data_IF_092519450486
#
_entry.id   IF_092519450486
#
_cell.length_a   1.000
_cell.length_b   1.000
_cell.length_c   1.000
_cell.angle_alpha   90.00
_cell.angle_beta   90.00
_cell.angle_gamma   90.00
#
_symmetry.space_group_name_H-M   'P 1'
#
loop_
_entity.id
_entity.type
_entity.pdbx_description
1 polymer ?
#
# COMPACT_ATOMS: atom_id res chain seq x y z
N UNK A 1 14.36 -12.56 9.98
CA UNK A 1 13.52 -11.78 10.53
C UNK A 1 12.13 -13.12 11.02
N UNK A 2 12.02 -12.52 12.51
CA UNK A 2 10.41 -13.03 13.38
C UNK A 2 9.65 -11.44 12.66
N UNK A 3 8.16 -11.77 12.47
CA UNK A 3 7.50 -10.62 12.55
C UNK A 3 6.20 -10.82 13.49
N UNK A 4 5.55 -9.87 13.82
CA UNK A 4 4.42 -9.46 14.60
C UNK A 4 3.94 -8.53 14.09
N UNK A 5 2.00 -8.73 13.81
CA UNK A 5 0.87 -7.70 13.74
C UNK A 5 0.93 -7.44 14.72
N UNK A 6 0.84 -6.26 15.29
CA UNK A 6 0.51 -5.00 16.80
C UNK A 6 -0.46 -4.30 16.24
N UNK A 7 -1.38 -4.40 17.22
CA UNK A 7 -2.61 -3.30 16.63
C UNK A 7 -2.12 -1.73 18.03
N UNK A 8 -2.22 -0.92 17.49
CA UNK A 8 -2.16 0.37 18.20
C UNK A 8 -3.41 0.93 19.20
N UNK A 9 -3.83 1.64 20.04
CA UNK A 9 -2.25 2.49 20.83
C UNK A 9 -1.70 1.39 21.70
N UNK A 10 0.39 1.77 21.28
CA UNK A 10 0.15 0.56 22.47
C UNK A 10 1.92 1.81 22.12
N UNK A 11 3.19 0.91 23.13
CA UNK A 11 4.68 1.12 22.95
C UNK A 11 5.41 -0.66 22.67
N UNK A 12 6.08 -0.11 21.67
CA UNK A 12 7.21 -1.39 21.54
C UNK A 12 8.67 -1.23 21.63
N UNK A 13 9.29 -1.68 22.45
CA UNK A 13 10.73 -1.53 22.66
C UNK A 13 11.06 -3.11 22.20
N UNK A 14 12.93 -2.75 21.40
CA UNK A 14 12.99 -3.80 20.99
C UNK A 14 14.47 -3.93 21.51
N UNK A 15 14.48 -5.22 21.62
CA UNK A 15 16.12 -5.37 22.14
C UNK A 15 16.78 -6.39 20.82
N UNK A 16 17.11 -5.53 20.15
CA UNK A 16 17.85 -6.11 18.87
C UNK A 16 17.80 -5.14 17.51
N UNK A 17 17.48 -5.75 16.57
CA UNK A 17 17.27 -4.76 15.35
C UNK A 17 15.90 -4.98 14.99
N UNK A 18 15.04 -3.90 14.84
CA UNK A 18 13.04 -3.88 14.60
C UNK A 18 13.18 -2.87 13.65
N UNK A 19 11.98 -3.13 12.53
CA UNK A 19 11.73 -2.63 11.65
C UNK A 19 10.07 -1.97 11.22
N UNK A 20 9.80 -0.50 11.53
CA UNK A 20 8.10 -0.67 11.45
C UNK A 20 7.89 0.22 10.29
N UNK A 21 7.36 -0.31 9.28
CA UNK A 21 7.22 0.83 8.12
C UNK A 21 8.35 1.03 7.66
N UNK A 22 9.12 0.15 7.48
CA UNK A 22 10.42 0.13 6.57
C UNK A 22 11.36 1.07 7.78
N UNK A 23 11.02 2.01 8.77
CA UNK A 23 12.05 2.37 9.24
C UNK A 23 12.56 1.47 10.69
N UNK A 24 14.09 1.63 11.07
CA UNK A 24 14.60 1.03 12.24
C UNK A 24 13.90 1.90 13.54
N UNK A 25 14.01 1.24 14.39
CA UNK A 25 13.79 1.96 15.88
C UNK A 25 14.15 0.77 17.19
N UNK A 26 14.35 1.47 18.31
CA UNK A 26 14.90 1.25 19.79
C UNK A 26 13.27 0.82 19.94
N UNK A 27 12.78 2.26 20.28
CA UNK A 27 11.72 2.33 20.69
C UNK A 27 10.07 3.16 20.35
N UNK A 28 9.23 2.58 20.17
CA UNK A 28 8.27 3.48 19.21
C UNK A 28 7.28 3.46 20.14
N UNK A 29 6.15 4.69 19.89
CA UNK A 29 4.57 4.80 20.65
C UNK A 29 3.44 4.41 19.35
N UNK A 30 2.79 3.43 18.66
CA UNK A 30 2.52 2.95 17.66
C UNK A 30 0.89 3.42 18.07
N UNK A 31 0.76 4.66 17.02
CA UNK A 31 -0.68 5.27 17.29
C UNK A 31 -1.82 4.05 16.85
N UNK A 32 -3.21 4.76 17.34
CA UNK A 32 -4.54 3.40 16.79
C UNK A 32 -4.24 2.65 15.20
N UNK A 33 -4.22 1.73 14.84
CA UNK A 33 -4.23 0.96 13.62
C UNK A 33 -3.64 -0.40 13.75
N UNK A 34 -3.11 -1.56 13.19
CA UNK A 34 -2.54 -2.40 12.71
C UNK A 34 -0.89 -2.20 11.77
N UNK A 35 0.12 -2.98 12.94
CA UNK A 35 1.44 -2.37 12.26
C UNK A 35 1.83 -4.22 12.21
N UNK A 36 2.66 -4.06 10.83
CA UNK A 36 3.53 -5.48 11.12
C UNK A 36 5.22 -5.18 11.60
N UNK A 37 5.36 -5.30 12.69
CA UNK A 37 7.17 -5.29 12.97
C UNK A 37 7.94 -6.58 12.78
N UNK A 38 8.64 -6.27 11.80
CA UNK A 38 9.96 -7.24 11.67
C UNK A 38 11.26 -6.55 12.16
N UNK A 39 11.30 -7.89 12.99
CA UNK A 39 12.86 -7.52 14.15
C UNK A 39 13.31 -9.45 14.23
N UNK A 40 14.55 -8.87 15.15
CA UNK A 40 15.74 -9.53 15.66
C UNK A 40 15.85 -9.88 16.53
N UNK A 41 15.91 -11.10 17.29
CA UNK A 41 16.18 -10.32 18.99
C UNK A 41 14.92 -10.59 19.31
N UNK A 42 14.73 -10.24 20.60
CA UNK A 42 13.22 -9.98 21.48
C UNK A 42 12.74 -8.72 21.34
N UNK A 43 11.26 -8.37 21.23
CA UNK A 43 10.33 -7.15 22.00
C UNK A 43 9.81 -7.12 23.15
N UNK A 44 10.17 -6.28 23.92
CA UNK A 44 8.98 -6.00 25.01
C UNK A 44 7.81 -4.83 24.51
N UNK A 45 6.53 -5.65 24.64
CA UNK A 45 5.52 -4.49 24.07
C UNK A 45 4.10 -4.68 25.30
N UNK A 46 3.30 -3.54 24.95
CA UNK A 46 2.39 -3.97 25.53
C UNK A 46 1.00 -3.93 24.59
N UNK A 47 1.03 -3.80 23.59
CA UNK A 47 0.35 -4.05 22.02
C UNK A 47 -0.76 -5.29 22.25
N UNK A 48 -1.91 -5.32 21.60
CA UNK A 48 -2.35 -6.65 21.54
C UNK A 48 -2.19 -7.34 20.09
N UNK A 49 -1.30 -8.71 20.82
CA UNK A 49 -1.33 -9.24 19.01
C UNK A 49 -2.23 -9.62 18.16
N UNK A 50 -2.12 -9.12 16.77
CA UNK A 50 -2.82 -10.01 15.83
C UNK A 50 -2.62 -10.81 15.03
N UNK A 51 -1.49 -11.10 14.68
CA UNK A 51 -0.51 -12.22 13.89
C UNK A 51 0.86 -11.94 14.33
N UNK A 52 1.43 -13.12 13.72
CA UNK A 52 2.46 -13.60 13.48
C UNK A 52 3.20 -14.62 12.25
N UNK A 53 4.61 -14.23 12.04
CA UNK A 53 5.40 -14.80 11.09
C UNK A 53 4.34 -14.73 9.75
N UNK A 54 4.35 -13.42 9.12
CA UNK A 54 3.76 -12.97 8.93
C UNK A 54 5.03 -12.53 7.63
N UNK A 55 4.70 -12.15 6.07
CA UNK A 55 6.05 -11.87 5.66
C UNK A 55 5.84 -10.38 5.89
N UNK A 56 7.49 -10.08 5.80
CA UNK A 56 7.89 -8.61 6.19
C UNK A 56 8.15 -8.67 4.19
N UNK A 57 7.53 -7.32 4.06
CA UNK A 57 7.61 -6.29 2.93
C UNK A 57 8.73 -5.48 2.65
N UNK A 58 9.62 -5.07 4.19
CA UNK A 58 10.94 -4.48 4.01
C UNK A 58 11.76 -4.31 3.08
N UNK A 59 12.19 -5.55 2.82
CA UNK A 59 13.89 -5.90 1.92
C UNK A 59 13.26 -5.17 0.39
N UNK A 60 11.55 -5.88 -0.30
CA UNK A 60 11.50 -5.35 -1.25
C UNK A 60 10.98 -4.15 -1.58
N UNK A 61 10.37 -3.51 -0.68
CA UNK A 61 10.42 -1.85 -0.54
C UNK A 61 11.73 -0.93 -0.78
N UNK A 62 12.55 -1.68 0.34
CA UNK A 62 14.16 -0.94 0.29
C UNK A 62 14.63 -1.12 -1.17
N UNK A 63 14.25 -2.35 -1.67
CA UNK A 63 15.08 -2.09 -3.23
C UNK A 63 14.14 -1.45 -4.30
N UNK A 64 13.27 -1.40 -4.20
CA UNK A 64 12.06 -0.44 -4.75
C UNK A 64 12.83 1.34 -4.52
N UNK A 65 12.98 1.53 -2.98
CA UNK A 65 13.53 3.08 -2.78
C UNK A 65 14.75 3.14 -3.48
N UNK A 66 15.32 2.06 -3.58
CA UNK A 66 16.88 2.30 -4.49
C UNK A 66 16.72 2.59 -5.75
N UNK A 67 15.91 2.55 -6.72
CA UNK A 67 15.76 2.53 -8.12
C UNK A 67 14.87 3.48 -8.31
N UNK A 68 13.89 3.77 -7.69
CA UNK A 68 12.76 4.67 -7.44
C UNK A 68 11.38 4.32 -8.82
N UNK A 69 10.67 4.69 -9.30
CA UNK A 69 9.82 4.53 -10.42
C UNK A 69 7.96 4.35 -9.93
N UNK A 70 7.25 4.38 -10.95
CA UNK A 70 5.85 3.92 -10.60
C UNK A 70 5.80 2.37 -10.00
N UNK A 71 5.04 2.40 -9.34
CA UNK A 71 4.57 1.41 -8.47
C UNK A 71 3.45 0.91 -8.57
N UNK A 72 2.55 -0.22 -8.70
CA UNK A 72 1.41 -0.47 -9.28
C UNK A 72 0.96 -1.90 -8.15
N UNK A 73 0.26 -1.50 -6.79
CA UNK A 73 0.21 -2.91 -5.85
C UNK A 73 -1.20 -2.97 -5.90
N UNK A 74 -1.01 -4.45 -6.57
CA UNK A 74 -2.18 -5.26 -6.36
C UNK A 74 -2.13 -6.55 -5.40
N UNK A 75 -3.43 -6.69 -4.90
CA UNK A 75 -3.73 -7.90 -4.05
C UNK A 75 -5.63 -8.31 -3.70
N UNK A 76 -5.88 -8.82 -3.13
CA UNK A 76 -6.85 -9.01 -2.59
C UNK A 76 -7.11 -7.75 -1.20
N UNK A 77 -8.79 -7.54 -0.60
CA UNK A 77 -9.08 -7.15 0.19
C UNK A 77 -7.84 -7.37 1.34
N UNK A 78 -8.20 -6.90 1.84
CA UNK A 78 -7.36 -7.24 3.42
C UNK A 78 -5.84 -7.72 3.15
N UNK A 79 -4.95 -7.39 1.80
CA UNK A 79 -4.12 -8.22 1.89
C UNK A 79 -2.75 -7.43 2.19
N UNK A 80 -2.61 -6.38 2.76
CA UNK A 80 -1.61 -5.55 3.29
C UNK A 80 -0.99 -4.53 2.25
N UNK A 81 -1.83 -4.44 1.13
CA UNK A 81 -1.04 -3.27 0.11
C UNK A 81 -1.12 -2.07 0.64
N UNK A 82 -2.06 -1.27 1.17
CA UNK A 82 -2.50 -0.26 1.91
C UNK A 82 -0.83 0.14 2.53
N UNK A 83 -0.94 -1.21 3.31
CA UNK A 83 0.68 -1.59 4.44
C UNK A 83 2.18 -0.97 3.67
N UNK A 84 1.96 -1.66 2.62
CA UNK A 84 3.28 -1.66 1.58
C UNK A 84 3.28 0.18 0.98
N UNK A 85 2.06 0.28 0.55
CA UNK A 85 2.37 2.01 -0.04
C UNK A 85 2.84 2.56 1.32
N UNK A 86 2.22 2.50 2.45
CA UNK A 86 2.83 3.31 3.29
C UNK A 86 4.36 3.07 3.81
N UNK A 87 4.54 1.64 3.79
CA UNK A 87 6.05 1.20 3.99
C UNK A 87 7.20 2.31 2.54
N UNK A 88 6.42 2.27 1.63
CA UNK A 88 7.07 2.97 0.43
C UNK A 88 7.45 4.50 0.71
N UNK A 89 5.81 4.94 1.31
CA UNK A 89 6.09 6.34 1.72
C UNK A 89 7.31 6.81 3.04
N UNK A 90 7.34 5.83 3.92
CA UNK A 90 7.71 5.91 5.26
C UNK A 90 9.60 5.83 4.46
N UNK A 91 10.02 5.04 3.69
CA UNK A 91 10.90 5.32 2.77
C UNK A 91 11.45 6.02 2.34
N UNK A 92 10.31 7.35 1.73
CA UNK A 92 10.68 8.26 0.70
C UNK A 92 11.52 7.47 -1.06
N UNK A 93 10.58 6.80 -0.90
CA UNK A 93 10.79 5.60 -2.12
C UNK A 93 9.96 6.39 -3.28
N UNK A 94 8.94 7.25 -2.93
CA UNK A 94 8.40 8.14 -4.23
C UNK A 94 7.89 9.19 -4.18
N UNK A 95 7.77 10.08 -4.68
CA UNK A 95 7.18 11.05 -4.51
C UNK A 95 5.52 11.41 -4.32
N UNK A 96 4.52 10.66 -4.92
CA UNK A 96 3.29 10.90 -5.09
C UNK A 96 2.66 9.53 -4.95
N UNK A 97 1.28 9.03 -3.44
CA UNK A 97 0.57 8.12 -3.83
C UNK A 97 -1.04 8.97 -4.68
N UNK A 98 -0.76 7.83 -5.11
CA UNK A 98 -2.37 7.29 -5.86
C UNK A 98 -3.28 6.24 -5.51
N UNK A 99 -4.66 6.76 -4.85
CA UNK A 99 -5.26 5.86 -3.86
C UNK A 99 -6.40 5.35 -5.16
N UNK A 100 -6.74 4.65 -5.69
CA UNK A 100 -7.14 4.20 -6.52
C UNK A 100 -8.61 3.09 -6.18
N UNK A 101 -8.31 2.75 -4.98
CA UNK A 101 -9.35 2.44 -4.69
C UNK A 101 -10.87 2.77 -4.26
N UNK A 102 -11.96 2.66 -5.45
CA UNK A 102 -12.73 3.08 -5.27
C UNK A 102 -14.11 2.91 -4.42
N UNK A 103 -13.62 2.11 -3.94
CA UNK A 103 -14.11 1.32 -2.17
C UNK A 103 -13.90 2.35 -1.25
N UNK A 104 -12.92 1.90 -1.10
CA UNK A 104 -12.25 2.23 0.11
C UNK A 104 -11.20 3.28 0.11
N UNK A 105 -11.50 4.12 -0.62
CA UNK A 105 -10.09 6.12 -0.56
C UNK A 105 -10.25 6.41 0.59
N UNK A 106 -8.77 6.21 0.93
CA UNK A 106 -8.44 6.94 2.29
C UNK A 106 -7.94 8.31 2.10
N UNK A 107 -7.48 9.03 0.72
CA UNK A 107 -7.56 10.63 0.44
C UNK A 107 -8.99 11.59 0.40
N UNK A 108 -9.89 10.49 0.10
CA UNK A 108 -11.10 10.94 -0.36
C UNK A 108 -12.24 10.49 0.24
N UNK A 109 -13.50 10.39 -0.27
CA UNK A 109 -14.67 9.25 -0.17
C UNK A 109 -14.46 8.90 -1.45
N UNK A 110 -15.50 7.85 -1.52
CA UNK A 110 -15.68 6.64 -2.11
C UNK A 110 -15.88 7.14 -3.41
N UNK A 111 -15.70 6.54 -4.51
CA UNK A 111 -16.61 6.81 -5.88
C UNK A 111 -14.99 7.89 -6.71
N UNK A 112 -14.12 7.80 -6.13
CA UNK A 112 -13.48 9.11 -6.65
C UNK A 112 -11.72 7.84 -6.72
N UNK A 113 -10.80 8.84 -7.54
CA UNK A 113 -9.72 8.06 -8.10
C UNK A 113 -8.71 9.54 -7.28
N UNK A 114 -7.83 9.73 -6.51
CA UNK A 114 -7.31 10.67 -5.13
C UNK A 114 -5.65 10.41 -5.08
N UNK A 115 -5.01 11.96 -5.73
CA UNK A 115 -3.87 11.54 -5.24
C UNK A 115 -3.14 12.74 -4.41
N UNK A 116 -2.44 12.66 -3.74
CA UNK A 116 -1.26 13.13 -2.78
C UNK A 116 0.45 12.71 -3.07
N UNK A 117 0.58 13.94 -2.60
CA UNK A 117 2.40 14.45 -2.46
C UNK A 117 2.75 13.23 -1.36
N UNK A 118 3.79 12.61 -1.52
CA UNK A 118 4.03 11.74 -0.50
C UNK A 118 4.48 12.38 0.55
N UNK A 119 5.20 13.68 0.68
CA UNK A 119 5.73 14.26 1.42
C UNK A 119 4.75 15.01 2.57
N UNK A 120 3.88 15.07 2.15
CA UNK A 120 2.43 15.09 3.00
C UNK A 120 1.02 14.24 3.41
N UNK A 121 1.83 12.98 3.20
CA UNK A 121 1.13 11.70 3.41
C UNK A 121 1.68 10.98 4.99
N UNK A 122 0.41 11.46 6.04
CA UNK A 122 0.90 10.93 7.20
C UNK A 122 0.17 9.22 7.23
N UNK A 123 1.85 8.56 7.21
CA UNK A 123 1.31 6.98 7.28
C UNK A 123 0.82 6.60 8.59
N UNK A 124 1.02 7.56 9.71
CA UNK A 124 0.14 6.75 11.52
C UNK A 124 -1.58 7.53 11.15
N UNK A 125 -1.52 8.59 10.34
CA UNK A 125 -2.85 9.49 10.77
C UNK A 125 -3.31 9.09 9.50
N UNK A 126 -3.08 8.16 7.95
CA UNK A 126 -4.07 8.18 7.13
C UNK A 126 -5.56 8.67 6.86
N UNK A 127 -6.09 8.80 7.84
CA UNK A 127 -7.72 9.66 7.78
C UNK A 127 -7.50 11.24 7.85
N UNK A 128 -6.06 11.33 8.23
CA UNK A 128 -6.34 13.38 8.22
C UNK A 128 -5.93 13.37 6.59
N UNK A 129 -5.27 12.88 6.09
CA UNK A 129 -4.29 13.30 4.28
C UNK A 129 -5.82 13.72 3.81
N UNK A 130 -4.93 14.58 2.93
CA UNK A 130 -5.78 15.41 1.95
C UNK A 130 -5.13 15.62 0.52
N UNK A 131 -6.39 15.27 -0.57
CA UNK A 131 -5.93 15.10 -1.90
C UNK A 131 -5.61 16.24 -2.36
N UNK A 132 -4.39 15.98 -2.93
CA UNK A 132 -3.60 17.14 -4.54
C UNK A 132 -4.39 17.00 -6.03
N UNK A 133 -4.65 15.70 -5.70
CA UNK A 133 -5.54 15.90 -7.16
C UNK A 133 -6.45 14.78 -6.89
N UNK A 134 -8.08 14.92 -7.68
CA UNK A 134 -9.20 14.41 -7.58
C UNK A 134 -10.13 14.49 -8.57
N UNK A 135 -10.30 12.94 -9.11
CA UNK A 135 -10.91 12.26 -10.40
C UNK A 135 -12.30 11.77 -10.18
N UNK A 136 -13.46 12.00 -10.73
CA UNK A 136 -14.55 10.95 -10.13
C UNK A 136 -14.92 10.30 -10.68
N UNK A 137 -15.41 8.61 -10.52
CA UNK A 137 -15.78 7.76 -11.23
C UNK A 137 -17.12 7.63 -10.81
N UNK A 138 -17.47 7.98 -9.96
CA UNK A 138 -19.09 8.07 -10.05
C UNK A 138 -19.51 6.33 -9.39
N UNK A 139 -18.84 5.42 -9.24
CA UNK A 139 -19.23 3.83 -8.39
C UNK A 139 -17.92 3.64 -7.02
N UNK A 140 -18.85 2.91 -6.63
CA UNK A 140 -17.50 2.28 -4.97
C UNK A 140 -16.77 0.81 -5.72
N UNK A 141 -17.00 0.45 -6.82
CA UNK A 141 -17.04 -0.59 -7.81
C UNK A 141 -16.33 -0.30 -9.14
N UNK A 142 -14.89 -0.88 -9.20
CA UNK A 142 -14.34 -0.70 -10.71
C UNK A 142 -14.92 -1.34 -11.78
N UNK A 143 -15.80 -2.69 -11.03
CA UNK A 143 -16.59 -3.51 -12.29
C UNK A 143 -17.54 -2.81 -13.15
N UNK A 144 -17.94 -1.59 -12.82
CA UNK A 144 -18.73 -0.90 -12.78
C UNK A 144 -18.30 -0.17 -14.82
N UNK A 145 -17.36 0.19 -14.67
CA UNK A 145 -16.50 0.98 -15.80
C UNK A 145 -15.06 0.77 -15.04
N UNK A 146 -14.59 -0.66 -15.73
CA UNK A 146 -12.85 -0.77 -15.71
C UNK A 146 -12.26 0.14 -16.51
N UNK A 147 -12.54 0.00 -17.53
CA UNK A 147 -11.75 1.51 -18.50
C UNK A 147 -11.62 2.49 -17.99
N UNK A 148 -13.29 3.47 -17.98
CA UNK A 148 -12.76 4.69 -17.29
C UNK A 148 -12.14 4.36 -15.98
N UNK A 149 -11.88 3.58 -15.12
CA UNK A 149 -11.34 3.57 -13.51
C UNK A 149 -9.62 3.84 -14.51
N UNK A 150 -9.49 2.86 -15.21
CA UNK A 150 -7.82 2.78 -15.35
C UNK A 150 -7.63 3.73 -16.17
N UNK A 151 -7.97 4.76 -16.75
CA UNK A 151 -7.66 5.86 -17.78
C UNK A 151 -7.70 7.08 -16.15
N UNK A 152 -8.56 6.96 -15.80
CA UNK A 152 -8.53 8.27 -14.42
C UNK A 152 -7.24 7.95 -13.95
N UNK A 153 -6.87 6.73 -13.71
CA UNK A 153 -5.78 6.58 -12.49
C UNK A 153 -4.57 6.66 -13.19
N UNK A 154 -4.86 6.68 -15.01
CA UNK A 154 -3.50 7.23 -15.58
C UNK A 154 -2.98 8.56 -16.02
N UNK A 155 -4.54 8.86 -15.71
CA UNK A 155 -4.45 10.38 -15.56
C UNK A 155 -3.84 11.23 -14.63
N UNK A 156 -3.92 10.53 -13.48
CA UNK A 156 -3.35 11.40 -12.30
C UNK A 156 -2.00 10.89 -12.04
N UNK A 157 -1.67 9.66 -12.43
CA UNK A 157 -0.11 9.28 -12.01
C UNK A 157 0.77 9.83 -12.63
N UNK A 158 1.93 10.49 -11.70
CA UNK A 158 3.15 11.08 -11.67
C UNK A 158 4.20 9.81 -11.85
N UNK A 159 5.53 10.18 -12.29
CA UNK A 159 6.29 9.54 -12.44
C UNK A 159 6.94 8.42 -11.60
N UNK A 160 7.14 8.60 -10.47
CA UNK A 160 7.42 8.16 -9.02
C UNK A 160 6.57 8.54 -8.55
N UNK A 161 5.71 7.08 -8.71
CA UNK A 161 4.47 7.18 -7.79
C UNK A 161 4.00 5.77 -7.16
N UNK A 162 3.37 5.60 -6.38
CA UNK A 162 2.77 4.58 -5.77
C UNK A 162 0.98 4.77 -6.24
N UNK A 163 0.73 3.34 -6.68
CA UNK A 163 -1.15 3.41 -6.98
C UNK A 163 -1.19 2.00 -5.93
N UNK A 164 -2.15 2.72 -4.98
CA UNK A 164 -2.86 1.32 -4.24
C UNK A 164 -4.07 1.21 -4.84
N UNK A 165 -4.01 -0.13 -5.37
CA UNK A 165 -5.17 -0.73 -6.08
C UNK A 165 -6.47 -1.52 -5.33
N UNK A 166 -7.77 -1.25 -5.91
CA UNK A 166 -8.78 -1.73 -5.25
C UNK A 166 -8.46 -3.41 -5.15
N UNK A 167 -9.30 -3.85 -4.27
CA UNK A 167 -9.12 -5.43 -3.81
C UNK A 167 -9.90 -6.61 -4.98
N UNK A 168 -10.48 -5.77 -6.23
CA UNK A 168 -10.82 -6.62 -6.83
C UNK A 168 -9.96 -7.66 -7.77
N UNK A 169 -10.65 -8.71 -7.48
CA UNK A 169 -8.98 -9.59 -7.97
C UNK A 169 -9.70 -10.82 -8.57
N UNK A 170 -10.88 -11.47 -8.82
CA UNK A 170 -11.32 -12.40 -8.95
C UNK A 170 -11.95 -12.68 -10.01
N UNK A 171 -11.89 -13.57 -10.94
CA UNK A 171 -12.77 -13.68 -12.25
C UNK A 171 -12.30 -13.23 -13.39
N UNK A 172 -12.42 -13.37 -14.74
CA UNK A 172 -11.67 -12.76 -15.66
C UNK A 172 -12.05 -11.47 -15.87
N UNK A 173 -12.86 -10.53 -15.98
CA UNK A 173 -12.88 -9.11 -15.80
C UNK A 173 -11.82 -8.49 -15.03
N UNK A 174 -11.97 -9.18 -13.41
CA UNK A 174 -10.80 -8.59 -12.59
C UNK A 174 -9.83 -8.70 -13.37
N UNK A 175 -9.20 -9.67 -14.02
CA UNK A 175 -8.25 -10.34 -14.24
C UNK A 175 -7.36 -8.68 -15.46
N UNK A 176 -8.36 -8.95 -16.90
CA UNK A 176 -8.69 -8.15 -17.39
C UNK A 176 -8.09 -6.74 -17.53
N UNK A 177 -9.14 -6.14 -16.26
CA UNK A 177 -8.80 -5.12 -15.32
C UNK A 177 -7.39 -4.57 -15.21
N UNK A 178 -6.89 -5.59 -14.57
CA UNK A 178 -5.44 -5.20 -14.02
C UNK A 178 -4.07 -5.66 -15.04
N UNK A 179 -4.55 -5.58 -16.28
CA UNK A 179 -3.61 -6.21 -17.50
C UNK A 179 -3.85 -4.51 -18.16
N UNK A 180 -4.86 -3.88 -18.02
CA UNK A 180 -5.51 -2.44 -18.82
C UNK A 180 -4.66 -1.61 -18.02
N UNK A 181 -4.80 -1.95 -16.67
CA UNK A 181 -4.32 -0.83 -15.58
C UNK A 181 -2.59 -0.94 -15.94
N UNK A 182 -2.52 -1.64 -15.99
CA UNK A 182 -0.38 -1.89 -16.14
C UNK A 182 -0.22 -1.37 -17.66
N UNK A 183 -0.79 -1.65 -18.20
CA UNK A 183 -0.94 -1.26 -19.93
C UNK A 183 -0.60 0.39 -19.64
N UNK A 184 -2.20 1.22 -19.29
CA UNK A 184 -2.37 2.35 -18.98
C UNK A 184 -1.61 3.29 -18.02
N UNK A 185 -0.90 2.60 -17.06
CA UNK A 185 0.06 3.34 -16.27
C UNK A 185 1.20 3.27 -16.47
N UNK A 186 1.47 2.10 -17.27
CA UNK A 186 3.22 1.70 -17.30
C UNK A 186 3.84 1.74 -16.11
N UNK A 187 3.68 1.10 -15.20
CA UNK A 187 4.51 0.79 -14.04
C UNK A 187 5.91 0.36 -14.26
N UNK A 188 6.54 1.03 -13.83
CA UNK A 188 8.47 0.33 -13.69
C UNK A 188 8.12 -0.99 -12.80
N UNK A 189 7.44 -1.27 -11.88
CA UNK A 189 6.99 -2.27 -10.74
C UNK A 189 5.70 -2.68 -10.67
N UNK A 190 5.33 -3.78 -10.95
CA UNK A 190 4.05 -4.57 -10.37
C UNK A 190 4.17 -5.03 -8.77
N UNK A 191 3.78 -4.63 -8.30
CA UNK A 191 3.96 -5.25 -6.29
C UNK A 191 2.66 -6.21 -6.04
N UNK A 192 2.31 -7.83 -6.01
CA UNK A 192 1.47 -8.43 -5.64
C UNK A 192 1.93 -9.10 -4.58
N UNK A 193 0.51 -8.99 -3.40
CA UNK A 193 0.36 -9.14 -2.14
C UNK A 193 -0.15 -10.89 -2.19
N UNK A 194 -0.73 -11.38 -3.55
CA UNK A 194 -0.85 -12.66 -3.56
C UNK A 194 0.06 -13.60 -4.53
N UNK A 195 0.53 -14.58 -4.01
CA UNK A 195 1.00 -15.75 -5.24
C UNK A 195 0.54 -16.15 -6.45
N UNK A 196 -0.67 -16.16 -6.20
CA UNK A 196 -1.95 -16.40 -7.40
C UNK A 196 -2.02 -15.29 -8.52
N UNK A 197 -1.99 -14.44 -7.91
CA UNK A 197 -1.79 -12.91 -9.14
C UNK A 197 -0.87 -12.89 -9.83
N UNK A 198 0.38 -12.67 -8.62
CA UNK A 198 1.90 -12.91 -9.36
C UNK A 198 1.88 -14.17 -10.39
N UNK A 199 1.51 -14.93 -10.31
CA UNK A 199 1.55 -16.19 -11.42
C UNK A 199 0.51 -16.04 -12.76
N UNK A 200 -0.74 -15.04 -12.61
CA UNK A 200 -1.43 -14.73 -13.77
C UNK A 200 -1.56 -13.88 -14.27
N UNK A 201 -0.40 -12.91 -13.63
CA UNK A 201 0.15 -11.82 -14.44
C UNK A 201 1.64 -11.43 -15.09
N UNK A 202 2.30 -12.94 -14.73
CA UNK A 202 3.81 -13.39 -15.28
C UNK A 202 3.92 -14.03 -16.46
N UNK A 203 2.39 -14.45 -17.20
CA UNK A 203 2.22 -15.10 -17.76
C UNK A 203 1.94 -14.29 -19.54
#
# INVERSE_FOLDING_TARGET
>A
MKTLVLAGPCTVEAKGKAKVLGKEFEKIELPEGSYTVCFEGDLVHNCQVLGQDVQCWDDVAERIASTRGKVLVVGPVDSGKTYFVKTLVSLRAVDFVVDADVGQNSLFLPGFVASLEASKYDVFRFHQNRFSSLEFYGSITPSTNPRLHAELVAKIVGGNSVVDLDGWTHGFFAFRHKVEMIELVSPDYVVTTSEKIFRDLSQ
#
